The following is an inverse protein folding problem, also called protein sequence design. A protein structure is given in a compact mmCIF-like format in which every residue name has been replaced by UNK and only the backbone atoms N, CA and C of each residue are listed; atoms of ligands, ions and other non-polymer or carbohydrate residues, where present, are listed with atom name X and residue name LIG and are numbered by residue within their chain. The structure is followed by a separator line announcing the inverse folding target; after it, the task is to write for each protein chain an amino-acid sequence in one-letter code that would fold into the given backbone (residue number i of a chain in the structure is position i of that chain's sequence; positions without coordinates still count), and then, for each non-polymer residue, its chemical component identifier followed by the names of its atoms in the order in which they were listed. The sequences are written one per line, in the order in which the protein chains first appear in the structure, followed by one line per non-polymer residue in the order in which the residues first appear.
data_IF_668149858224
#
_entry.id   IF_668149858224
#
_cell.length_a   1.000
_cell.length_b   1.000
_cell.length_c   1.000
_cell.angle_alpha   90.00
_cell.angle_beta   90.00
_cell.angle_gamma   90.00
#
_symmetry.space_group_name_H-M   'P 1'
#
loop_
_entity.id
_entity.type
_entity.pdbx_description
1 polymer ?
#
# COMPACT_ATOMS: atom_id res chain seq x y z
N UNK A 1 52.21 45.14 -33.42
CA UNK A 1 52.43 44.09 -31.81
C UNK A 1 51.30 43.92 -31.06
N UNK A 2 50.86 45.07 -30.77
CA UNK A 2 49.44 45.55 -29.60
C UNK A 2 48.44 44.56 -30.05
N UNK A 3 48.16 44.21 -31.21
CA UNK A 3 46.50 43.57 -31.22
C UNK A 3 46.46 42.27 -30.82
N UNK A 4 47.54 41.38 -30.57
CA UNK A 4 47.85 40.11 -30.25
C UNK A 4 47.62 39.76 -29.11
N UNK A 5 48.12 40.78 -28.12
CA UNK A 5 47.76 41.00 -26.36
C UNK A 5 46.19 41.17 -26.20
N UNK A 6 45.60 42.15 -26.74
CA UNK A 6 44.39 42.73 -26.04
C UNK A 6 43.13 41.51 -26.85
N UNK A 7 43.26 40.82 -27.69
CA UNK A 7 42.79 39.51 -28.15
C UNK A 7 42.89 38.49 -27.28
N UNK A 8 44.13 38.04 -26.66
CA UNK A 8 44.81 37.18 -25.99
C UNK A 8 44.09 37.14 -24.29
N UNK A 9 44.40 38.53 -23.72
CA UNK A 9 43.03 39.16 -22.69
C UNK A 9 41.83 38.98 -22.82
N UNK A 10 40.99 39.28 -24.22
CA UNK A 10 39.68 39.40 -24.11
C UNK A 10 39.20 37.53 -24.56
N UNK A 11 39.92 36.59 -25.04
CA UNK A 11 39.41 35.37 -25.19
C UNK A 11 39.98 34.79 -23.51
N UNK A 12 40.63 34.71 -22.38
CA UNK A 12 41.42 34.59 -21.46
C UNK A 12 40.34 35.07 -20.72
N UNK A 13 39.68 35.96 -20.59
CA UNK A 13 38.23 36.88 -19.97
C UNK A 13 37.23 35.93 -20.44
N UNK A 14 36.90 35.74 -21.19
CA UNK A 14 35.75 35.22 -21.89
C UNK A 14 35.57 33.39 -21.28
N UNK A 15 37.25 33.15 -21.54
CA UNK A 15 36.67 31.73 -20.91
C UNK A 15 36.97 31.49 -19.50
N UNK A 16 36.93 32.23 -18.77
CA UNK A 16 37.19 32.52 -17.22
C UNK A 16 35.79 32.78 -17.13
N UNK A 17 35.14 33.94 -17.74
CA UNK A 17 33.59 34.03 -17.58
C UNK A 17 32.63 32.80 -17.85
N UNK A 18 32.94 32.19 -18.51
CA UNK A 18 32.48 30.86 -19.21
C UNK A 18 32.15 29.68 -18.03
N UNK A 19 33.49 29.62 -17.30
CA UNK A 19 34.26 28.64 -16.74
C UNK A 19 33.13 29.53 -15.17
N UNK A 20 33.02 30.29 -15.10
CA UNK A 20 32.43 30.89 -13.54
C UNK A 20 31.18 30.75 -13.86
N UNK A 21 30.41 30.68 -15.07
CA UNK A 21 29.01 30.70 -15.11
C UNK A 21 28.49 29.07 -15.22
N UNK A 22 29.07 28.27 -15.48
CA UNK A 22 29.02 26.57 -15.52
C UNK A 22 28.54 25.86 -14.27
N UNK A 23 29.93 26.75 -13.30
CA UNK A 23 29.39 25.77 -12.09
C UNK A 23 28.30 25.71 -10.96
N UNK A 24 28.28 27.14 -10.77
CA UNK A 24 26.65 27.45 -10.73
C UNK A 24 25.61 26.34 -11.38
N UNK A 25 24.85 26.50 -12.36
CA UNK A 25 24.11 25.43 -13.28
C UNK A 25 24.47 24.55 -12.89
N UNK A 26 25.63 23.40 -12.80
CA UNK A 26 25.61 21.83 -12.49
C UNK A 26 25.37 22.02 -11.12
N UNK A 27 25.68 22.28 -10.11
CA UNK A 27 25.60 22.55 -9.03
C UNK A 27 24.19 22.72 -8.18
N UNK A 28 23.66 23.52 -9.29
CA UNK A 28 22.18 23.31 -9.25
C UNK A 28 21.25 22.49 -9.41
N UNK A 29 21.65 21.89 -10.98
CA UNK A 29 21.10 20.93 -11.46
C UNK A 29 21.16 19.29 -10.31
N UNK A 30 22.56 19.10 -10.27
CA UNK A 30 22.46 18.19 -9.11
C UNK A 30 21.72 18.29 -7.40
N UNK A 31 21.78 19.47 -7.42
CA UNK A 31 20.35 19.77 -5.61
C UNK A 31 19.14 19.35 -6.78
N UNK A 32 18.61 19.23 -7.59
CA UNK A 32 17.52 19.80 -7.99
C UNK A 32 17.18 18.08 -8.47
N UNK A 33 18.36 17.00 -8.96
CA UNK A 33 17.95 15.62 -9.60
C UNK A 33 17.64 14.99 -7.76
N UNK A 34 18.68 15.71 -6.86
CA UNK A 34 18.87 15.07 -5.55
C UNK A 34 17.71 15.46 -4.60
N UNK A 35 17.12 16.27 -4.85
CA UNK A 35 16.17 16.83 -4.61
C UNK A 35 14.62 16.05 -4.88
N UNK A 36 14.53 15.67 -6.19
CA UNK A 36 13.69 15.15 -7.30
C UNK A 36 13.39 13.55 -6.59
N UNK A 37 14.40 12.76 -6.01
CA UNK A 37 14.46 11.91 -5.29
C UNK A 37 14.51 11.61 -3.71
N UNK A 38 13.52 12.59 -3.57
CA UNK A 38 12.36 12.68 -2.60
C UNK A 38 11.61 11.56 -2.27
N UNK A 39 12.08 10.84 -1.02
CA UNK A 39 11.40 10.16 0.35
C UNK A 39 10.57 9.27 -0.64
N UNK A 40 10.49 8.19 -1.67
CA UNK A 40 9.37 7.66 -1.57
C UNK A 40 9.05 6.59 -0.69
N UNK A 41 8.06 6.77 0.11
CA UNK A 41 7.42 6.14 0.81
C UNK A 41 7.02 4.65 0.51
N UNK A 42 8.07 3.69 0.79
CA UNK A 42 7.46 2.26 0.42
C UNK A 42 6.41 2.00 1.57
N UNK A 43 5.00 2.09 1.53
CA UNK A 43 4.03 1.13 2.06
C UNK A 43 4.36 -0.16 1.30
N UNK A 44 4.38 -0.90 2.38
CA UNK A 44 4.26 -2.06 1.70
C UNK A 44 3.56 -2.72 2.47
N UNK A 45 2.64 -3.78 1.09
CA UNK A 45 1.39 -4.13 1.13
C UNK A 45 1.62 -5.10 1.69
N UNK A 46 0.42 -5.59 2.87
CA UNK A 46 0.66 -7.19 3.36
C UNK A 46 -1.16 -7.72 3.48
N UNK A 47 -0.26 -9.32 2.80
CA UNK A 47 -1.28 -9.83 2.70
C UNK A 47 -1.67 -11.17 3.74
N UNK A 48 -3.12 -11.51 4.15
CA UNK A 48 -2.88 -12.59 4.74
C UNK A 48 -4.20 -13.46 3.99
N UNK A 49 -4.03 -14.89 4.32
CA UNK A 49 -4.57 -15.59 4.18
C UNK A 49 -5.20 -16.46 5.53
N UNK A 50 -7.06 -16.95 5.82
CA UNK A 50 -7.04 -17.59 6.91
C UNK A 50 -8.42 -18.41 6.46
N UNK A 51 -7.76 -19.86 6.82
CA UNK A 51 -8.92 -20.50 6.94
C UNK A 51 -9.47 -20.82 8.59
N UNK A 52 -10.87 -20.51 8.94
CA UNK A 52 -11.41 -19.91 9.52
C UNK A 52 -11.98 -21.06 9.89
N UNK A 53 -12.28 -22.61 9.97
CA UNK A 53 -12.84 -23.42 9.67
C UNK A 53 -14.15 -23.54 9.88
N UNK A 54 -15.29 -23.84 8.95
CA UNK A 54 -16.62 -23.77 9.33
C UNK A 54 -17.11 -22.59 9.79
N UNK A 55 -16.90 -21.33 9.00
CA UNK A 55 -17.35 -20.12 9.61
C UNK A 55 -18.88 -19.94 9.14
N UNK A 56 -19.35 -19.16 9.98
CA UNK A 56 -21.06 -19.21 9.36
C UNK A 56 -21.19 -18.81 11.42
N UNK A 57 -22.75 -18.75 11.45
CA UNK A 57 -23.88 -18.17 12.37
C UNK A 57 -23.06 -18.54 13.31
N UNK A 58 -22.50 -20.26 13.60
CA UNK A 58 -22.23 -20.63 14.75
C UNK A 58 -21.08 -19.96 15.46
N UNK A 59 -20.28 -19.85 14.58
CA UNK A 59 -19.34 -19.21 15.21
C UNK A 59 -19.18 -17.66 15.20
N UNK A 60 -20.46 -16.89 14.46
CA UNK A 60 -20.08 -15.06 15.19
C UNK A 60 -21.25 -15.28 16.86
N UNK A 61 -21.86 -16.32 16.84
CA UNK A 61 -22.65 -16.48 18.04
C UNK A 61 -21.79 -16.17 19.31
N UNK A 62 -20.34 -16.89 19.36
CA UNK A 62 -19.39 -17.08 20.08
C UNK A 62 -18.62 -15.33 19.89
N UNK A 63 -18.62 -14.75 20.91
CA UNK A 63 -17.92 -13.26 21.58
C UNK A 63 -16.57 -13.77 21.45
N UNK A 64 -15.83 -14.13 21.81
CA UNK A 64 -14.43 -14.90 22.13
C UNK A 64 -14.22 -15.31 20.88
N UNK A 65 -14.74 -15.95 19.67
CA UNK A 65 -14.08 -16.11 18.61
C UNK A 65 -13.96 -15.13 17.96
N UNK A 66 -14.98 -13.95 18.14
CA UNK A 66 -15.46 -12.96 17.21
C UNK A 66 -14.16 -11.80 17.23
N UNK A 67 -13.98 -11.75 18.70
CA UNK A 67 -12.36 -11.23 19.19
C UNK A 67 -11.88 -10.99 18.72
N UNK A 68 -11.09 -12.40 18.45
CA UNK A 68 -9.92 -12.66 17.94
C UNK A 68 -9.85 -12.91 16.03
N UNK A 69 -11.33 -13.44 15.66
CA UNK A 69 -11.53 -12.80 14.31
C UNK A 69 -10.91 -10.93 14.02
N UNK A 70 -11.59 -10.16 14.24
CA UNK A 70 -11.29 -8.82 14.66
C UNK A 70 -10.13 -8.24 14.82
N UNK A 71 -8.92 -9.34 15.14
CA UNK A 71 -7.57 -9.03 16.05
C UNK A 71 -7.14 -9.58 14.49
N UNK A 72 -7.31 -10.93 14.01
CA UNK A 72 -6.65 -11.15 13.23
C UNK A 72 -6.99 -10.22 11.89
N UNK A 73 -8.30 -10.37 11.11
CA UNK A 73 -8.26 -9.60 9.96
C UNK A 73 -7.94 -8.22 9.69
N UNK A 74 -7.71 -7.29 11.41
CA UNK A 74 -7.26 -6.17 10.97
C UNK A 74 -5.76 -5.87 10.72
N UNK A 75 -4.89 -7.17 11.24
CA UNK A 75 -3.67 -6.85 10.54
C UNK A 75 -3.40 -6.68 9.69
N UNK A 76 -3.93 -6.67 8.31
CA UNK A 76 -3.28 -6.88 7.15
C UNK A 76 -4.61 -5.98 6.43
N UNK A 77 -3.38 -5.74 5.15
CA UNK A 77 -4.32 -4.78 3.88
C UNK A 77 -5.33 -5.16 3.35
N UNK A 78 -4.74 -6.85 3.01
CA UNK A 78 -5.78 -7.85 1.90
C UNK A 78 -6.03 -8.77 2.70
N UNK A 79 -7.22 -9.65 2.78
CA UNK A 79 -7.11 -11.05 3.56
C UNK A 79 -8.27 -11.88 2.74
N UNK A 80 -7.49 -12.77 2.62
CA UNK A 80 -8.47 -14.06 2.01
C UNK A 80 -8.73 -15.24 3.21
N UNK A 81 -10.41 -15.12 3.24
CA UNK A 81 -10.56 -15.65 3.86
C UNK A 81 -11.58 -16.86 3.91
N UNK A 82 -11.51 -18.18 3.95
CA UNK A 82 -11.66 -19.63 3.54
C UNK A 82 -12.50 -19.94 4.83
N UNK A 83 -13.62 -21.31 3.73
CA UNK A 83 -14.49 -22.03 4.55
C UNK A 83 -15.19 -21.24 4.93
N UNK A 84 -16.00 -20.38 4.30
CA UNK A 84 -17.36 -19.35 4.55
C UNK A 84 -18.27 -20.70 4.52
N UNK A 85 -19.16 -21.27 5.30
CA UNK A 85 -20.04 -22.12 5.31
C UNK A 85 -21.90 -21.49 5.51
N UNK A 86 -21.95 -20.67 4.91
CA UNK A 86 -22.98 -19.60 5.49
C UNK A 86 -23.49 -19.32 4.24
N UNK A 87 -24.85 -19.93 4.28
CA UNK A 87 -25.35 -20.03 2.71
C UNK A 87 -26.62 -18.78 3.04
N UNK A 88 -26.51 -18.31 3.74
CA UNK A 88 -27.39 -16.72 3.73
C UNK A 88 -26.59 -15.42 3.84
N UNK A 89 -25.60 -16.03 3.81
CA UNK A 89 -24.11 -14.32 4.32
C UNK A 89 -24.60 -13.59 4.90
N UNK A 90 -25.18 -13.69 5.93
CA UNK A 90 -25.48 -13.00 7.22
C UNK A 90 -24.36 -12.65 8.20
N UNK A 91 -23.62 -14.07 8.31
CA UNK A 91 -22.71 -13.98 9.20
C UNK A 91 -21.27 -13.53 8.68
N UNK A 92 -21.06 -13.46 7.70
CA UNK A 92 -19.64 -12.67 7.11
C UNK A 92 -19.99 -11.20 6.89
N UNK A 93 -21.51 -10.85 6.62
CA UNK A 93 -21.90 -9.03 7.00
C UNK A 93 -21.76 -8.55 8.10
N UNK A 94 -22.41 -9.63 8.80
CA UNK A 94 -21.92 -8.64 10.57
C UNK A 94 -20.30 -8.81 10.72
N UNK A 95 -19.53 -9.63 10.66
CA UNK A 95 -18.34 -9.54 10.88
C UNK A 95 -17.88 -8.65 10.01
N UNK A 96 -18.00 -7.90 9.00
CA UNK A 96 -17.52 -6.89 8.21
C UNK A 96 -17.78 -5.74 8.80
N UNK A 97 -19.51 -5.30 9.22
CA UNK A 97 -19.51 -4.54 10.19
C UNK A 97 -19.28 -4.08 11.59
N UNK A 98 -18.84 -5.31 12.14
CA UNK A 98 -18.06 -5.38 13.60
C UNK A 98 -16.66 -5.00 13.08
N UNK A 99 -15.89 -5.52 12.33
CA UNK A 99 -14.62 -5.34 11.92
C UNK A 99 -14.36 -3.73 11.58
N UNK A 100 -15.39 -3.35 10.67
CA UNK A 100 -15.26 -1.72 11.04
C UNK A 100 -15.48 -1.29 11.85
N UNK A 101 -16.36 -1.53 12.27
CA UNK A 101 -16.73 -0.48 13.93
C UNK A 101 -15.56 -0.98 15.18
N UNK A 102 -14.79 -1.43 14.96
CA UNK A 102 -13.72 -2.23 15.66
C UNK A 102 -13.00 -0.97 16.26
N UNK A 103 -12.20 -0.88 16.99
CA UNK A 103 -11.26 -0.11 17.74
C UNK A 103 -9.75 -0.55 16.72
N UNK A 104 -9.96 -2.09 16.47
CA UNK A 104 -8.26 -2.33 15.55
C UNK A 104 -8.23 -1.88 14.25
N UNK A 105 -9.44 -1.76 14.22
CA UNK A 105 -9.89 -1.06 12.41
C UNK A 105 -8.77 0.56 11.89
N UNK A 106 -8.35 0.91 13.67
CA UNK A 106 -7.68 2.25 12.89
C UNK A 106 -8.45 3.43 12.43
N UNK A 107 -9.88 3.15 11.78
CA UNK A 107 -10.33 4.24 11.07
C UNK A 107 -10.52 3.71 9.50
N UNK A 108 -10.16 2.21 9.36
CA UNK A 108 -10.20 2.27 8.09
C UNK A 108 -11.10 1.64 7.89
N UNK A 109 -11.64 1.26 6.05
CA UNK A 109 -13.10 0.99 5.83
C UNK A 109 -12.89 -0.34 4.81
N UNK A 110 -13.21 -1.37 5.74
CA UNK A 110 -13.19 -2.66 4.58
C UNK A 110 -14.73 -2.96 3.80
N UNK A 111 -14.47 -3.74 2.80
CA UNK A 111 -15.10 -4.12 2.05
C UNK A 111 -15.02 -5.73 1.43
N UNK A 112 -15.95 -6.66 1.27
CA UNK A 112 -15.77 -7.55 1.16
C UNK A 112 -16.28 -8.53 -0.57
N UNK A 113 -15.43 -8.96 -1.32
CA UNK A 113 -15.82 -9.64 -2.71
C UNK A 113 -16.09 -11.34 -2.10
N UNK A 114 -16.83 -11.51 -2.36
CA UNK A 114 -17.37 -13.27 -2.26
C UNK A 114 -17.62 -14.37 -3.60
N UNK A 115 -16.91 -15.22 -3.37
CA UNK A 115 -16.73 -15.81 -3.98
C UNK A 115 -18.33 -16.49 -4.41
N UNK A 116 -18.59 -17.51 -5.68
CA UNK A 116 -19.44 -18.44 -5.68
C UNK A 116 -19.41 -19.59 -4.98
N UNK A 117 -20.59 -20.04 -4.36
CA UNK A 117 -20.46 -20.96 -3.58
C UNK A 117 -19.59 -22.53 -4.08
N UNK A 118 -18.43 -23.14 -3.76
CA UNK A 118 -17.77 -24.02 -4.35
C UNK A 118 -17.59 -25.24 -3.93
N UNK A 119 -17.47 -26.05 -4.36
CA UNK A 119 -17.82 -27.91 -3.71
C UNK A 119 -18.46 -29.20 -4.58
N UNK A 120 -18.03 -30.06 -4.28
CA UNK A 120 -18.45 -31.07 -5.36
C UNK A 120 -19.50 -31.81 -4.75
N UNK A 121 -19.83 -31.77 -3.52
CA UNK A 121 -20.92 -32.38 -2.81
C UNK A 121 -21.93 -31.34 -2.49
N UNK A 122 -23.06 -31.76 -1.58
CA UNK A 122 -24.04 -30.69 -1.06
C UNK A 122 -23.38 -29.92 -0.18
N UNK A 123 -22.22 -29.84 0.17
CA UNK A 123 -21.32 -29.10 1.64
C UNK A 123 -20.65 -28.44 0.39
N UNK A 124 -21.02 -27.51 0.41
CA UNK A 124 -20.16 -26.06 -0.46
C UNK A 124 -19.45 -24.99 0.44
N UNK A 125 -18.54 -24.16 -0.19
CA UNK A 125 -17.95 -23.26 0.87
C UNK A 125 -17.88 -22.16 0.23
N UNK A 126 -17.52 -20.46 0.51
CA UNK A 126 -16.97 -19.51 -0.26
C UNK A 126 -15.82 -19.22 0.50
N UNK A 127 -14.59 -18.33 -0.61
CA UNK A 127 -14.05 -17.58 -0.29
C UNK A 127 -14.66 -16.10 -0.45
N UNK A 128 -13.81 -15.60 0.80
CA UNK A 128 -13.47 -13.95 0.63
C UNK A 128 -12.64 -12.93 0.56
N UNK A 129 -12.72 -12.04 0.03
CA UNK A 129 -11.38 -11.44 -0.04
C UNK A 129 -12.00 -9.74 0.42
N UNK A 130 -11.71 -9.68 1.84
CA UNK A 130 -11.14 -8.56 2.30
C UNK A 130 -10.31 -7.59 2.17
#
# INVERSE_FOLDING_TARGET
MISTSRTFLLTTSLLLILSLLSYPVLTLNLSIINKSTAKQSSTDLTYCSFNVQVFGQKKMQNNQVVDVLLKILSQCDLTLIMEIRDASGEAIKELLQLLSESKNSAGRKFQISLSLRLGRTSSKEQYGML
#
